data_IF_720299278391
#
_entry.id   IF_720299278391
#
_cell.length_a   1.000
_cell.length_b   1.000
_cell.length_c   1.000
_cell.angle_alpha   90.00
_cell.angle_beta   90.00
_cell.angle_gamma   90.00
#
_symmetry.space_group_name_H-M   'P 1'
#
loop_
_entity.id
_entity.type
_entity.pdbx_description
1 polymer ?
#
# COMPACT_ATOMS: atom_id res chain seq x y z
N UNK A 1 -9.57 -3.66 -1.77
CA UNK A 1 -9.72 -2.89 0.01
C UNK A 1 -9.58 -0.90 -0.73
N UNK A 2 -10.87 -0.67 -0.12
CA UNK A 2 -10.89 1.06 0.17
C UNK A 2 -9.84 1.39 1.07
N UNK A 3 -8.75 2.13 0.49
CA UNK A 3 -7.79 2.74 1.77
C UNK A 3 -7.99 4.07 2.16
N UNK A 4 -9.24 4.71 1.66
CA UNK A 4 -9.89 5.89 2.00
C UNK A 4 -10.42 6.20 3.58
N UNK A 5 -9.68 7.08 4.29
CA UNK A 5 -9.95 6.90 5.55
C UNK A 5 -11.49 7.28 5.75
N UNK A 6 -11.83 7.01 5.27
CA UNK A 6 -13.61 6.83 5.23
C UNK A 6 -14.45 5.53 6.00
N UNK A 7 -12.99 4.44 5.51
CA UNK A 7 -13.75 3.15 5.51
C UNK A 7 -12.81 2.32 6.28
N UNK A 8 -12.05 3.27 7.01
CA UNK A 8 -10.94 2.33 8.09
C UNK A 8 -11.94 2.63 9.70
N UNK A 9 -12.43 1.23 10.07
CA UNK A 9 -13.03 0.73 11.11
C UNK A 9 -14.56 1.71 11.55
N UNK A 10 -15.27 2.26 10.41
CA UNK A 10 -16.46 3.01 10.69
C UNK A 10 -17.42 1.97 10.89
N UNK A 11 -17.83 2.04 12.01
CA UNK A 11 -19.18 1.23 12.54
C UNK A 11 -20.56 1.51 11.09
N UNK A 12 -21.05 0.74 11.01
CA UNK A 12 -22.14 0.56 10.10
C UNK A 12 -23.38 2.14 9.76
N UNK A 13 -23.48 2.54 8.93
CA UNK A 13 -24.24 3.14 8.56
C UNK A 13 -25.69 3.33 9.18
N UNK A 14 -26.13 2.54 9.26
CA UNK A 14 -27.39 1.74 9.90
C UNK A 14 -27.26 1.91 11.06
N UNK A 15 -26.50 1.98 12.34
CA UNK A 15 -26.68 2.41 13.50
C UNK A 15 -26.06 3.98 13.84
N UNK A 16 -25.37 4.18 12.91
CA UNK A 16 -24.83 5.87 13.16
C UNK A 16 -24.77 6.59 12.16
N UNK A 17 -25.69 6.66 11.12
CA UNK A 17 -26.11 7.76 10.22
C UNK A 17 -24.83 7.56 9.49
N UNK A 18 -25.28 8.27 8.23
CA UNK A 18 -24.16 8.73 7.45
C UNK A 18 -23.44 9.87 7.61
N UNK A 19 -21.82 9.79 7.32
CA UNK A 19 -20.36 10.50 7.60
C UNK A 19 -20.85 12.03 6.80
N UNK A 20 -20.55 12.53 7.24
CA UNK A 20 -20.82 14.33 7.12
C UNK A 20 -19.61 14.59 6.51
N UNK A 21 -19.48 14.98 5.03
CA UNK A 21 -18.24 14.15 4.15
C UNK A 21 -17.33 15.75 4.22
N UNK A 22 -17.99 16.80 4.78
CA UNK A 22 -17.57 18.25 5.07
C UNK A 22 -16.34 18.25 5.92
N UNK A 23 -16.31 17.07 6.16
CA UNK A 23 -15.08 17.35 7.16
C UNK A 23 -13.55 16.31 6.09
N UNK A 24 -13.40 15.85 5.46
CA UNK A 24 -12.83 15.21 4.59
C UNK A 24 -12.54 16.37 3.68
N UNK A 25 -11.53 16.59 3.77
CA UNK A 25 -10.31 17.66 2.64
C UNK A 25 -10.57 17.26 1.34
N UNK A 26 -10.72 17.36 0.58
CA UNK A 26 -10.63 16.77 -1.06
C UNK A 26 -9.21 16.49 -1.64
N UNK A 27 -8.50 16.59 -1.07
CA UNK A 27 -7.10 15.33 -1.11
C UNK A 27 -6.08 15.61 0.20
N UNK A 28 -6.18 14.59 0.79
CA UNK A 28 -5.17 14.06 1.88
C UNK A 28 -3.80 14.27 0.66
N UNK A 29 -2.35 14.75 1.35
CA UNK A 29 -1.59 14.25 0.62
C UNK A 29 -1.40 12.31 0.58
N UNK A 30 -0.70 12.04 -0.72
CA UNK A 30 -0.22 10.97 -0.93
C UNK A 30 1.24 10.59 -0.01
N UNK A 31 0.52 10.07 0.77
CA UNK A 31 2.30 9.42 1.42
C UNK A 31 2.74 8.41 0.98
N UNK A 32 3.97 8.53 0.46
CA UNK A 32 4.68 7.49 0.14
C UNK A 32 5.75 7.24 1.35
N UNK A 33 5.34 5.87 1.17
CA UNK A 33 6.18 4.96 2.58
C UNK A 33 7.32 5.00 2.99
N UNK A 34 7.62 6.36 4.49
CA UNK A 34 9.33 6.42 3.83
C UNK A 34 10.28 4.95 4.93
N UNK A 35 9.66 4.59 5.74
CA UNK A 35 9.77 3.10 6.45
C UNK A 35 9.09 1.57 5.92
N UNK A 36 9.32 1.09 5.16
CA UNK A 36 8.38 0.20 4.29
C UNK A 36 8.98 -1.06 5.44
N UNK A 37 8.13 -1.50 6.35
CA UNK A 37 8.00 -2.59 7.53
C UNK A 37 8.28 -4.03 6.39
N UNK A 38 7.50 -4.12 5.13
CA UNK A 38 8.23 -5.79 4.67
C UNK A 38 8.52 -5.41 2.99
N UNK A 39 9.73 -5.63 2.82
CA UNK A 39 10.81 -5.26 1.73
C UNK A 39 10.81 -6.61 0.93
N UNK A 40 10.65 -6.79 -0.59
CA UNK A 40 11.75 -7.80 -1.44
C UNK A 40 12.94 -7.37 -0.81
N UNK A 41 13.95 -8.54 -1.57
CA UNK A 41 15.29 -8.49 -1.60
C UNK A 41 15.72 -8.04 -2.99
N UNK A 42 15.99 -9.05 -3.82
CA UNK A 42 16.78 -8.23 -5.02
C UNK A 42 16.08 -9.44 -6.34
N UNK A 43 16.15 -8.55 -7.74
CA UNK A 43 16.01 -8.77 -8.98
C UNK A 43 16.96 -8.47 -10.11
N UNK A 44 17.13 -9.47 -10.74
CA UNK A 44 18.04 -9.45 -11.57
C UNK A 44 17.21 -9.42 -12.90
N UNK A 45 17.68 -8.93 -13.63
CA UNK A 45 17.56 -8.71 -15.46
C UNK A 45 18.51 -9.10 -16.43
N UNK A 46 18.39 -10.19 -17.87
CA UNK A 46 19.26 -9.80 -18.78
C UNK A 46 18.87 -9.50 -19.77
N UNK A 47 19.15 -8.54 -21.01
CA UNK A 47 18.91 -8.10 -22.11
C UNK A 47 19.82 -9.15 -23.17
N UNK A 48 18.82 -9.89 -23.83
CA UNK A 48 19.35 -10.43 -25.36
C UNK A 48 18.65 -9.53 -26.40
N UNK A 49 19.26 -10.32 -27.46
CA UNK A 49 18.98 -9.70 -28.87
C UNK A 49 17.18 -9.28 -29.42
N UNK A 50 16.52 -10.53 -29.03
CA UNK A 50 14.99 -10.39 -28.84
C UNK A 50 14.35 -10.33 -27.96
N UNK A 51 14.30 -9.90 -26.75
CA UNK A 51 13.93 -10.00 -25.10
C UNK A 51 14.50 -9.73 -24.29
N UNK A 52 14.74 -10.00 -22.89
CA UNK A 52 14.89 -9.94 -21.52
C UNK A 52 14.04 -11.28 -20.66
N UNK A 53 14.73 -11.46 -19.75
CA UNK A 53 14.76 -12.26 -18.73
C UNK A 53 14.72 -12.22 -17.63
N UNK A 54 14.17 -12.07 -16.62
CA UNK A 54 13.56 -11.37 -15.34
C UNK A 54 13.87 -12.18 -14.27
N UNK A 55 14.65 -12.16 -12.94
CA UNK A 55 14.56 -13.34 -11.80
C UNK A 55 14.39 -12.17 -10.86
N UNK A 56 13.03 -13.22 -9.44
CA UNK A 56 13.65 -12.36 -8.15
C UNK A 56 12.84 -13.67 -7.24
N UNK A 57 13.42 -13.55 -5.98
CA UNK A 57 13.00 -14.40 -4.84
C UNK A 57 11.58 -13.62 -4.61
N UNK A 58 10.79 -15.47 -3.71
CA UNK A 58 9.71 -14.91 -3.41
C UNK A 58 9.80 -14.51 -1.73
N UNK A 59 10.95 -14.39 -1.57
CA UNK A 59 10.84 -13.90 -0.13
C UNK A 59 10.51 -12.73 0.72
N UNK A 60 9.78 -12.74 1.70
CA UNK A 60 9.53 -10.86 2.26
C UNK A 60 10.06 -11.21 2.99
N UNK A 61 10.86 -9.94 3.86
CA UNK A 61 11.58 -9.84 4.55
C UNK A 61 10.84 -8.44 5.70
N UNK A 62 10.11 -8.64 6.90
CA UNK A 62 9.88 -7.52 7.85
C UNK A 62 11.32 -7.17 8.33
N UNK A 63 10.98 -5.52 8.98
CA UNK A 63 11.98 -5.11 9.67
C UNK A 63 11.46 -4.85 11.26
N UNK A 64 12.04 -5.87 12.07
CA UNK A 64 11.94 -5.94 13.54
C UNK A 64 12.03 -4.78 14.09
N UNK A 65 10.95 -3.56 14.91
CA UNK A 65 11.15 -2.76 15.56
C UNK A 65 11.18 -3.33 16.90
N UNK A 66 12.49 -3.28 17.60
CA UNK A 66 12.61 -3.67 18.84
C UNK A 66 11.86 -2.87 20.25
#
# INVERSE_FOLDING_TARGET
>A
MNHLPQAWGRPRDDVYGAYDPSHFSAAGPNQHTQSPIVTGTSVLAAKFKDGVVIAADNLGMAQDYG
#
